data_IF_814923647081
#
_entry.id   IF_814923647081
#
_cell.length_a   1.000
_cell.length_b   1.000
_cell.length_c   1.000
_cell.angle_alpha   90.00
_cell.angle_beta   90.00
_cell.angle_gamma   90.00
#
_symmetry.space_group_name_H-M   'P 1'
#
loop_
_entity.id
_entity.type
_entity.pdbx_description
1 polymer ?
#
# COMPACT_ATOMS: atom_id res chain seq x y z
N UNK A 1 46.77 -21.61 -6.70
CA UNK A 1 45.28 -21.05 -7.10
C UNK A 1 45.71 -19.61 -7.60
N UNK A 2 45.10 -19.27 -9.10
CA UNK A 2 46.16 -18.49 -10.06
C UNK A 2 44.75 -16.79 -9.72
N UNK A 3 45.73 -16.61 -9.29
CA UNK A 3 45.30 -14.64 -8.79
C UNK A 3 44.44 -14.33 -10.12
N UNK A 4 43.74 -13.20 -10.11
CA UNK A 4 43.03 -13.04 -10.79
C UNK A 4 44.24 -11.46 -11.91
N UNK A 5 43.75 -11.94 -12.72
CA UNK A 5 45.09 -10.78 -13.58
C UNK A 5 44.79 -9.27 -13.13
N UNK A 6 45.31 -8.15 -12.93
CA UNK A 6 45.08 -7.18 -12.62
C UNK A 6 44.54 -6.28 -13.55
N UNK A 7 44.63 -6.42 -15.02
CA UNK A 7 43.94 -5.81 -16.12
C UNK A 7 42.89 -6.58 -16.15
N UNK A 8 41.76 -7.79 -15.33
CA UNK A 8 40.44 -7.92 -15.63
C UNK A 8 40.11 -7.30 -14.02
N UNK A 9 40.50 -7.42 -12.74
CA UNK A 9 40.28 -6.60 -11.71
C UNK A 9 39.78 -4.63 -11.72
N UNK A 10 41.03 -4.14 -12.84
CA UNK A 10 40.69 -2.75 -13.33
C UNK A 10 39.64 -2.72 -14.07
N UNK A 11 39.14 -3.63 -15.30
CA UNK A 11 37.50 -3.75 -15.86
C UNK A 11 36.55 -3.87 -14.89
N UNK A 12 36.72 -4.77 -13.90
CA UNK A 12 35.39 -5.12 -13.26
C UNK A 12 35.05 -3.66 -12.75
N UNK A 13 36.22 -3.13 -11.80
CA UNK A 13 36.01 -1.57 -10.95
C UNK A 13 34.96 -0.75 -12.12
N UNK A 14 36.09 -0.25 -13.42
CA UNK A 14 35.31 -0.10 -13.52
C UNK A 14 33.61 0.56 -14.25
N UNK A 15 33.30 -1.66 -14.73
CA UNK A 15 31.70 -1.60 -15.35
C UNK A 15 31.33 -1.74 -13.53
N UNK A 16 31.59 -2.02 -12.72
CA UNK A 16 30.53 -1.61 -11.49
C UNK A 16 30.77 -0.14 -11.09
N UNK A 17 31.42 0.78 -11.34
CA UNK A 17 30.87 2.39 -11.53
C UNK A 17 30.45 2.63 -12.15
N UNK A 18 30.47 2.47 -13.66
CA UNK A 18 29.22 2.05 -14.96
C UNK A 18 28.16 1.47 -14.74
N UNK A 19 28.35 1.17 -13.50
CA UNK A 19 26.49 0.27 -13.33
C UNK A 19 25.82 1.25 -12.15
N UNK A 20 26.63 1.49 -11.62
CA UNK A 20 26.21 2.58 -10.12
C UNK A 20 25.41 3.90 -11.24
N UNK A 21 26.30 4.16 -11.82
CA UNK A 21 26.17 5.55 -12.47
C UNK A 21 25.13 5.47 -13.16
N UNK A 22 24.54 4.58 -14.03
CA UNK A 22 23.76 4.18 -14.88
C UNK A 22 22.53 3.79 -13.88
N UNK A 23 22.24 3.33 -13.03
CA UNK A 23 21.68 2.85 -12.31
C UNK A 23 20.86 4.17 -11.56
N UNK A 24 21.48 5.04 -11.11
CA UNK A 24 21.62 6.31 -10.80
C UNK A 24 20.53 7.45 -11.29
N UNK A 25 21.36 7.56 -12.91
CA UNK A 25 20.62 7.88 -13.93
C UNK A 25 19.24 7.16 -14.02
N UNK A 26 19.15 5.93 -14.12
CA UNK A 26 17.84 5.42 -14.50
C UNK A 26 16.89 5.82 -13.19
N UNK A 27 16.89 6.03 -11.90
CA UNK A 27 16.27 6.30 -11.11
C UNK A 27 15.99 8.10 -10.76
N UNK A 28 16.97 8.43 -11.18
CA UNK A 28 16.39 10.00 -11.24
C UNK A 28 15.71 10.37 -12.97
N UNK A 29 15.90 9.55 -13.86
CA UNK A 29 14.42 9.34 -14.80
C UNK A 29 13.13 8.74 -14.65
N UNK A 30 12.99 7.94 -13.35
CA UNK A 30 11.73 6.76 -12.60
C UNK A 30 11.10 8.33 -12.11
N UNK A 31 11.84 8.83 -11.23
CA UNK A 31 11.17 9.70 -10.32
C UNK A 31 10.94 11.41 -11.36
N UNK A 32 11.02 11.23 -11.88
CA UNK A 32 10.51 12.70 -13.01
C UNK A 32 9.58 12.10 -13.96
N UNK A 33 9.11 12.92 -13.49
CA UNK A 33 7.54 12.79 -14.76
C UNK A 33 8.15 12.92 -15.83
N UNK A 34 7.93 12.56 -17.40
CA UNK A 34 8.24 12.64 -18.25
C UNK A 34 6.98 14.52 -18.69
N UNK A 35 7.89 15.30 -19.28
CA UNK A 35 7.43 16.75 -19.75
C UNK A 35 6.32 16.38 -20.80
N UNK A 36 4.96 16.69 -20.42
CA UNK A 36 4.02 16.81 -20.98
C UNK A 36 4.30 17.89 -22.27
N UNK A 37 4.67 17.46 -23.49
CA UNK A 37 4.79 17.74 -24.79
C UNK A 37 3.34 16.95 -25.45
N UNK A 38 2.55 18.20 -24.92
CA UNK A 38 1.58 18.56 -25.98
C UNK A 38 2.24 19.09 -27.57
N UNK A 39 2.38 18.17 -28.05
CA UNK A 39 2.82 18.56 -29.88
C UNK A 39 2.80 17.60 -30.51
N UNK A 40 2.02 17.00 -31.44
CA UNK A 40 2.26 16.44 -32.41
C UNK A 40 2.96 17.26 -33.60
N UNK A 41 4.50 16.13 -33.82
CA UNK A 41 5.58 16.60 -34.46
C UNK A 41 5.19 15.34 -35.39
N UNK A 42 4.83 16.05 -36.94
CA UNK A 42 4.22 15.35 -38.05
C UNK A 42 5.74 15.10 -38.53
N UNK A 43 6.66 14.01 -37.95
CA UNK A 43 7.86 13.48 -38.69
C UNK A 43 7.36 12.60 -39.80
N UNK A 44 6.94 11.94 -40.26
CA UNK A 44 6.38 10.92 -41.70
C UNK A 44 7.72 10.37 -42.04
N UNK A 45 8.49 9.51 -41.71
CA UNK A 45 9.12 8.43 -42.45
C UNK A 45 9.58 7.51 -41.53
N UNK A 46 9.26 6.58 -41.17
CA UNK A 46 9.38 5.03 -40.83
C UNK A 46 8.67 3.90 -41.89
N UNK A 47 9.55 3.08 -42.19
CA UNK A 47 8.87 2.30 -43.29
C UNK A 47 7.36 1.42 -42.56
N UNK A 48 6.34 0.99 -43.68
CA UNK A 48 5.53 0.38 -42.95
C UNK A 48 6.03 -1.23 -43.35
N UNK A 49 6.04 -1.70 -41.36
CA UNK A 49 6.05 -3.45 -41.44
C UNK A 49 5.41 -3.66 -40.22
N UNK A 50 4.45 -4.01 -40.38
CA UNK A 50 2.93 -5.04 -39.27
C UNK A 50 3.02 -3.72 -38.66
N UNK A 51 1.19 -3.64 -38.34
CA UNK A 51 1.09 -3.02 -36.73
C UNK A 51 1.56 -3.47 -35.50
N UNK A 52 2.71 -3.20 -35.17
CA UNK A 52 3.09 -3.47 -33.67
C UNK A 52 2.41 -3.03 -32.83
N UNK A 53 1.54 -3.96 -32.14
CA UNK A 53 0.87 -3.76 -30.95
C UNK A 53 1.82 -2.92 -30.29
N UNK A 54 1.30 -2.24 -29.56
CA UNK A 54 1.87 -1.44 -28.31
C UNK A 54 2.76 -2.39 -27.12
N UNK A 55 3.76 -1.89 -26.72
CA UNK A 55 4.44 -2.69 -25.96
C UNK A 55 3.97 -2.94 -24.71
N UNK A 56 3.28 -3.83 -24.22
CA UNK A 56 2.93 -3.87 -22.45
C UNK A 56 3.79 -3.86 -21.60
N UNK A 57 4.35 -2.41 -21.11
CA UNK A 57 4.34 -2.24 -19.99
C UNK A 57 4.61 -2.55 -18.61
N UNK A 58 3.64 -3.09 -18.47
CA UNK A 58 3.19 -4.44 -17.04
C UNK A 58 4.03 -5.51 -17.22
N UNK A 59 4.11 -6.36 -19.10
CA UNK A 59 4.98 -7.28 -19.30
C UNK A 59 6.16 -6.92 -19.41
N UNK A 60 6.79 -5.45 -19.88
CA UNK A 60 8.18 -5.60 -19.95
C UNK A 60 9.11 -5.41 -18.40
N UNK A 61 8.12 -4.44 -17.43
CA UNK A 61 8.14 -4.35 -16.30
C UNK A 61 8.78 -5.97 -15.66
N UNK A 62 8.07 -7.14 -15.56
CA UNK A 62 7.79 -8.77 -15.42
C UNK A 62 8.93 -8.92 -15.64
N UNK A 63 9.35 -9.00 -17.24
CA UNK A 63 10.37 -9.49 -17.88
C UNK A 63 11.49 -9.01 -17.38
N UNK A 64 11.83 -7.82 -17.56
CA UNK A 64 13.25 -6.90 -16.66
C UNK A 64 13.69 -7.44 -15.29
N UNK A 65 12.41 -7.26 -14.28
CA UNK A 65 12.50 -8.26 -12.97
C UNK A 65 13.10 -9.19 -12.40
N UNK A 66 12.22 -10.29 -13.56
CA UNK A 66 12.73 -11.71 -13.55
C UNK A 66 13.92 -11.58 -14.21
N UNK A 67 14.61 -10.83 -15.44
CA UNK A 67 16.28 -10.78 -15.49
C UNK A 67 17.26 -10.52 -14.53
N UNK A 68 16.39 -9.15 -14.25
CA UNK A 68 17.23 -8.46 -12.46
C UNK A 68 17.55 -9.52 -11.83
N UNK A 69 16.65 -10.43 -11.23
CA UNK A 69 16.92 -11.08 -10.26
C UNK A 69 17.00 -12.44 -10.81
N UNK A 70 17.62 -12.59 -11.94
CA UNK A 70 18.68 -13.83 -12.28
C UNK A 70 19.87 -13.59 -11.91
N UNK A 71 20.02 -12.50 -12.74
CA UNK A 71 21.55 -11.98 -12.87
C UNK A 71 22.26 -11.79 -11.50
N UNK A 72 21.02 -10.96 -10.18
CA UNK A 72 21.80 -10.74 -9.16
C UNK A 72 21.95 -11.85 -8.18
N UNK A 73 21.08 -13.26 -9.07
CA UNK A 73 21.54 -14.43 -7.83
C UNK A 73 22.86 -15.06 -8.78
N UNK A 74 23.29 -15.03 -9.74
CA UNK A 74 24.39 -15.06 -10.36
C UNK A 74 25.50 -14.39 -9.59
N UNK A 75 25.51 -12.88 -9.86
CA UNK A 75 26.37 -12.10 -9.12
C UNK A 75 26.36 -12.26 -7.47
N UNK A 76 25.41 -12.45 -6.80
CA UNK A 76 25.53 -12.94 -5.67
C UNK A 76 26.19 -14.04 -4.99
N UNK A 77 26.55 -15.83 -5.82
CA UNK A 77 27.19 -16.58 -5.71
C UNK A 77 28.41 -16.33 -6.30
N UNK A 78 28.79 -15.10 -7.28
CA UNK A 78 30.39 -15.00 -7.66
C UNK A 78 30.87 -13.99 -6.59
N UNK A 79 30.55 -12.95 -5.80
CA UNK A 79 30.74 -12.77 -4.71
C UNK A 79 31.25 -13.24 -3.23
N UNK A 80 30.57 -14.50 -3.34
CA UNK A 80 30.75 -15.29 -2.23
C UNK A 80 31.21 -16.94 -2.55
N UNK A 81 31.42 -17.24 -3.20
CA UNK A 81 32.08 -18.67 -3.64
C UNK A 81 33.16 -18.24 -4.21
N UNK A 82 34.87 -19.16 -3.94
CA UNK A 82 35.78 -18.93 -5.05
C UNK A 82 35.39 -20.39 -5.94
N UNK A 83 36.12 -20.09 -7.00
CA UNK A 83 37.71 -18.92 -7.27
C UNK A 83 36.71 -17.64 -7.57
N UNK A 84 37.08 -16.61 -6.83
CA UNK A 84 36.82 -15.31 -7.28
C UNK A 84 37.11 -15.04 -9.17
N UNK A 85 36.15 -14.40 -9.58
CA UNK A 85 36.46 -14.58 -11.29
C UNK A 85 35.51 -13.55 -11.57
N UNK A 86 36.61 -11.96 -11.87
CA UNK A 86 36.02 -11.26 -12.25
C UNK A 86 35.48 -10.93 -13.73
N UNK A 87 35.92 -11.82 -14.47
CA UNK A 87 35.48 -11.70 -15.90
C UNK A 87 33.97 -12.14 -16.26
N UNK A 88 33.85 -12.72 -15.07
CA UNK A 88 32.15 -13.39 -14.95
C UNK A 88 31.96 -12.35 -14.49
N UNK A 89 31.96 -11.32 -13.90
CA UNK A 89 30.84 -10.67 -12.95
C UNK A 89 30.97 -9.59 -13.78
N UNK A 90 32.28 -9.09 -14.35
CA UNK A 90 32.04 -8.71 -15.65
C UNK A 90 31.18 -8.48 -16.81
N UNK A 91 30.74 -9.72 -17.36
CA UNK A 91 29.60 -10.29 -18.07
C UNK A 91 28.46 -10.00 -17.69
N UNK A 92 27.92 -10.93 -16.74
CA UNK A 92 26.84 -9.98 -15.96
C UNK A 92 26.51 -9.04 -16.11
N UNK A 93 27.54 -7.95 -15.56
CA UNK A 93 27.08 -6.92 -14.96
C UNK A 93 26.92 -6.08 -16.82
N UNK A 94 27.67 -6.27 -17.89
CA UNK A 94 27.40 -5.81 -18.84
C UNK A 94 26.24 -6.35 -19.41
N UNK A 95 25.75 -7.69 -19.28
CA UNK A 95 24.24 -8.10 -19.29
C UNK A 95 23.07 -7.40 -19.27
N UNK A 96 23.37 -7.13 -17.43
CA UNK A 96 22.07 -6.42 -16.55
C UNK A 96 22.60 -4.78 -17.59
N UNK A 97 23.13 -4.33 -17.95
CA UNK A 97 23.46 -2.64 -18.17
C UNK A 97 23.34 -2.52 -19.90
N UNK A 98 22.84 -4.01 -20.28
CA UNK A 98 22.22 -3.73 -22.02
C UNK A 98 20.89 -3.71 -21.73
N UNK A 99 20.37 -4.13 -21.40
CA UNK A 99 19.16 -4.65 -21.75
C UNK A 99 18.17 -4.62 -20.69
N UNK A 100 18.00 -5.21 -19.60
CA UNK A 100 16.92 -5.54 -18.24
C UNK A 100 17.15 -4.30 -17.45
N UNK A 101 18.07 -3.34 -17.14
CA UNK A 101 18.09 -2.04 -16.49
C UNK A 101 17.26 -1.15 -17.56
N UNK A 102 17.93 -0.78 -18.83
CA UNK A 102 17.01 -0.05 -19.84
C UNK A 102 15.67 -0.49 -20.13
N UNK A 103 15.43 -1.63 -20.25
CA UNK A 103 13.82 -2.32 -20.38
C UNK A 103 12.93 -1.78 -19.18
N UNK A 104 13.13 -2.15 -17.81
CA UNK A 104 12.46 -1.79 -16.56
C UNK A 104 12.48 0.16 -16.65
N UNK A 105 13.25 0.80 -17.06
CA UNK A 105 13.17 2.25 -17.21
C UNK A 105 12.31 2.48 -17.98
N UNK A 106 11.96 1.57 -19.39
CA UNK A 106 11.00 2.25 -20.80
C UNK A 106 9.99 1.34 -20.32
N UNK A 107 9.85 0.82 -19.71
CA UNK A 107 8.37 0.15 -18.70
C UNK A 107 7.57 1.52 -18.00
N UNK A 108 8.31 1.70 -17.28
CA UNK A 108 8.09 3.35 -16.75
C UNK A 108 7.39 4.31 -17.17
N UNK A 109 8.29 4.54 -18.53
CA UNK A 109 8.36 5.28 -19.17
C UNK A 109 6.70 4.97 -20.15
N UNK A 110 6.77 3.87 -20.83
CA UNK A 110 5.43 3.80 -21.46
C UNK A 110 4.23 3.19 -20.51
N UNK A 111 4.09 3.41 -19.04
CA UNK A 111 3.02 3.39 -18.32
C UNK A 111 2.32 4.95 -18.11
N UNK A 112 2.35 5.46 -18.92
CA UNK A 112 1.89 6.80 -18.84
C UNK A 112 0.65 7.24 -17.79
N UNK A 113 0.35 7.95 -17.28
CA UNK A 113 -0.81 7.93 -16.18
C UNK A 113 -1.80 8.72 -17.37
N UNK A 114 -1.90 9.18 -18.34
CA UNK A 114 -2.83 9.52 -19.30
C UNK A 114 -3.74 7.72 -19.49
N UNK A 115 -3.26 6.89 -19.84
CA UNK A 115 -3.09 6.07 -20.14
C UNK A 115 -3.51 5.01 -19.37
N UNK A 116 -3.04 4.67 -18.27
CA UNK A 116 -2.81 3.80 -16.99
C UNK A 116 -3.28 4.39 -15.87
N UNK A 117 -3.70 5.31 -15.80
CA UNK A 117 -4.02 5.96 -14.18
C UNK A 117 -2.64 6.67 -13.79
N UNK A 118 -3.02 7.92 -12.86
CA UNK A 118 -1.82 8.30 -12.14
C UNK A 118 -1.28 6.70 -11.05
N UNK A 119 -2.39 6.52 -10.41
CA UNK A 119 -2.61 5.54 -9.71
C UNK A 119 -1.72 4.37 -10.04
N UNK A 120 -1.69 3.69 -11.01
CA UNK A 120 -1.01 2.64 -11.52
C UNK A 120 0.60 3.12 -12.11
N UNK A 121 0.59 4.22 -12.59
CA UNK A 121 1.61 4.74 -13.04
C UNK A 121 2.70 4.85 -11.73
N UNK A 122 2.18 5.40 -10.99
CA UNK A 122 3.00 5.96 -9.66
C UNK A 122 3.41 4.57 -9.05
N UNK A 123 2.35 4.01 -8.83
CA UNK A 123 3.05 2.52 -8.51
C UNK A 123 4.18 1.44 -8.79
N UNK A 124 3.81 1.65 -10.17
CA UNK A 124 4.90 0.83 -10.98
C UNK A 124 6.24 1.49 -11.37
N UNK A 125 6.70 3.13 -11.01
CA UNK A 125 7.67 3.70 -10.83
C UNK A 125 8.05 3.88 -9.52
N UNK A 126 7.57 3.75 -8.20
CA UNK A 126 7.84 3.26 -7.39
C UNK A 126 8.36 1.89 -6.94
N UNK A 127 8.00 0.90 -7.32
CA UNK A 127 8.13 -0.53 -7.44
C UNK A 127 9.37 -0.86 -8.28
N UNK A 128 9.62 -0.18 -9.38
CA UNK A 128 10.91 -0.19 -10.30
C UNK A 128 11.88 0.55 -10.19
N UNK A 129 12.04 1.90 -9.45
CA UNK A 129 12.59 2.49 -8.01
C UNK A 129 13.30 1.79 -7.17
N UNK A 130 12.30 0.93 -6.46
CA UNK A 130 13.10 0.42 -5.34
C UNK A 130 14.04 -1.05 -5.96
N UNK A 131 13.45 -1.76 -7.24
CA UNK A 131 14.46 -2.36 -7.66
C UNK A 131 15.55 -2.05 -7.85
N UNK A 132 15.78 -0.50 -8.47
CA UNK A 132 17.17 0.36 -8.79
C UNK A 132 17.78 -0.05 -7.77
N UNK A 133 17.28 0.81 -6.81
CA UNK A 133 18.16 1.16 -5.42
C UNK A 133 18.41 -0.49 -4.98
N UNK A 134 18.05 -1.20 -5.03
CA UNK A 134 18.19 -2.41 -4.33
C UNK A 134 19.53 -3.32 -4.71
N UNK A 135 19.65 -3.20 -6.51
CA UNK A 135 20.41 -3.37 -7.42
C UNK A 135 21.72 -2.95 -7.22
N UNK A 136 21.50 -1.36 -6.75
CA UNK A 136 22.73 -0.39 -6.62
C UNK A 136 23.56 -0.56 -5.02
N UNK A 137 22.48 -1.27 -4.32
CA UNK A 137 23.13 -1.57 -3.05
C UNK A 137 23.76 -3.15 -3.20
N UNK A 138 23.14 -4.17 -4.43
CA UNK A 138 24.16 -5.67 -4.55
C UNK A 138 25.41 -5.09 -4.86
N UNK A 139 25.39 -4.58 -6.38
CA UNK A 139 26.36 -3.55 -7.09
C UNK A 139 27.28 -2.97 -6.24
N UNK A 140 27.76 -2.34 -5.24
CA UNK A 140 28.07 -1.74 -4.23
C UNK A 140 29.13 -2.60 -3.37
N UNK A 141 28.71 -3.85 -2.93
CA UNK A 141 29.78 -4.86 -2.61
C UNK A 141 30.28 -5.89 -3.35
N UNK A 142 30.48 -5.63 -4.10
CA UNK A 142 30.97 -6.53 -5.53
C UNK A 142 32.74 -5.97 -5.13
N UNK A 143 33.55 -7.06 -4.34
CA UNK A 143 34.92 -6.75 -4.21
C UNK A 143 35.44 -6.44 -5.44
N UNK A 144 36.27 -5.27 -4.95
CA UNK A 144 37.40 -4.96 -6.21
C UNK A 144 38.92 -5.13 -5.55
N UNK A 145 39.23 -5.89 -4.50
CA UNK A 145 40.12 -6.22 -3.78
C UNK A 145 40.93 -8.04 -4.86
N UNK A 146 40.29 -8.89 -5.61
CA UNK A 146 40.34 -9.81 -6.60
C UNK A 146 39.90 -11.02 -5.29
N UNK A 147 39.28 -10.65 -4.27
CA UNK A 147 38.58 -11.99 -3.16
C UNK A 147 37.03 -12.01 -3.14
N UNK A 148 36.65 -13.19 -2.47
CA UNK A 148 35.58 -13.13 -2.61
C UNK A 148 35.41 -12.36 -0.91
N UNK A 149 33.70 -12.38 -0.88
CA UNK A 149 33.20 -11.99 0.53
C UNK A 149 33.56 -12.02 1.54
N UNK A 150 33.96 -11.80 3.07
CA UNK A 150 33.80 -12.51 4.13
C UNK A 150 33.15 -12.85 4.66
N UNK A 151 33.15 -13.90 5.61
CA UNK A 151 31.98 -14.05 5.93
C UNK A 151 30.92 -13.29 7.22
N UNK A 152 31.78 -12.18 7.54
CA UNK A 152 31.33 -11.17 8.21
C UNK A 152 30.24 -10.15 6.92
N UNK A 153 30.77 -9.88 6.10
CA UNK A 153 30.00 -8.69 5.38
C UNK A 153 29.30 -9.78 4.36
N UNK A 154 29.35 -11.40 4.06
CA UNK A 154 29.15 -12.04 3.60
C UNK A 154 27.06 -12.21 4.50
N UNK A 155 27.30 -12.75 5.39
CA UNK A 155 26.42 -13.27 6.60
C UNK A 155 25.73 -11.86 7.31
N UNK A 156 26.34 -10.72 7.95
CA UNK A 156 25.81 -9.67 8.37
C UNK A 156 24.40 -9.19 8.58
N UNK A 157 23.53 -9.22 9.24
CA UNK A 157 21.83 -9.30 9.34
C UNK A 157 21.57 -8.06 9.38
N UNK A 158 20.18 -7.87 9.02
CA UNK A 158 19.36 -6.91 8.79
C UNK A 158 19.53 -6.24 10.58
N UNK A 159 19.14 -5.10 10.31
CA UNK A 159 19.58 -4.35 11.89
C UNK A 159 20.91 -4.28 12.88
N UNK A 160 21.79 -5.09 12.32
CA UNK A 160 23.11 -4.56 13.35
C UNK A 160 23.24 -3.50 12.87
N UNK A 161 24.47 -3.07 13.96
CA UNK A 161 24.98 -0.94 13.94
C UNK A 161 25.83 -1.53 12.46
N UNK A 162 25.99 -2.43 11.51
CA UNK A 162 26.98 -1.99 10.34
C UNK A 162 25.81 -2.75 9.07
N UNK A 163 26.34 -2.67 8.17
CA UNK A 163 25.81 -2.56 6.48
C UNK A 163 25.35 -3.76 6.63
N UNK A 164 23.59 -4.01 5.97
CA UNK A 164 23.10 -5.70 5.76
C UNK A 164 24.50 -6.62 4.98
N UNK A 165 24.39 -7.58 5.23
CA UNK A 165 25.60 -8.35 4.52
C UNK A 165 24.54 -8.74 3.17
N UNK A 166 26.16 -9.31 2.27
CA UNK A 166 25.03 -9.40 0.70
C UNK A 166 24.18 -10.37 0.07
N UNK A 167 24.08 -11.84 1.31
CA UNK A 167 23.02 -12.12 1.04
C UNK A 167 21.72 -11.53 1.37
N UNK A 168 21.57 -11.08 2.46
CA UNK A 168 20.39 -10.31 2.72
C UNK A 168 19.95 -9.68 1.71
N UNK A 169 20.98 -8.27 1.24
CA UNK A 169 21.04 -7.36 -0.14
C UNK A 169 20.60 -8.53 -1.09
N UNK A 170 20.60 -9.41 -1.53
CA UNK A 170 20.33 -10.29 -2.42
C UNK A 170 18.62 -10.39 -2.38
N UNK A 171 18.39 -10.54 -0.93
CA UNK A 171 17.06 -11.35 -0.52
C UNK A 171 15.69 -10.16 -0.41
N UNK A 172 16.38 -8.87 -0.32
CA UNK A 172 16.10 -7.69 -0.19
C UNK A 172 15.41 -7.38 -2.39
N UNK A 173 16.35 -7.35 -2.69
CA UNK A 173 16.32 -7.42 -4.34
C UNK A 173 15.83 -8.32 -4.85
N UNK A 174 15.40 -9.52 -4.61
CA UNK A 174 14.45 -10.82 -4.83
C UNK A 174 12.96 -9.92 -4.48
N UNK A 175 13.01 -9.54 -3.41
CA UNK A 175 11.66 -9.12 -2.47
C UNK A 175 11.37 -8.10 -3.70
N UNK A 176 12.08 -7.17 -4.36
CA UNK A 176 11.68 -6.23 -4.98
C UNK A 176 11.53 -6.25 -6.50
N UNK A 177 11.82 -7.46 -6.89
CA UNK A 177 11.74 -8.13 -8.34
C UNK A 177 10.66 -8.64 -7.99
N UNK A 178 10.16 -9.44 -7.09
CA UNK A 178 8.94 -10.18 -7.01
C UNK A 178 7.72 -9.31 -6.59
N UNK A 179 7.79 -8.74 -6.25
CA UNK A 179 6.96 -7.35 -5.78
C UNK A 179 6.60 -6.60 -7.52
N UNK A 180 7.56 -6.45 -8.36
CA UNK A 180 7.09 -6.02 -9.75
C UNK A 180 6.73 -6.82 -10.44
N UNK A 181 7.11 -8.32 -10.63
CA UNK A 181 6.72 -9.32 -11.13
C UNK A 181 5.10 -9.89 -10.71
N UNK A 182 4.57 -9.76 -9.09
CA UNK A 182 3.36 -9.39 -9.04
C UNK A 182 2.11 -8.77 -8.94
N UNK A 183 2.95 -7.55 -9.33
CA UNK A 183 2.19 -6.10 -9.71
C UNK A 183 1.97 -6.06 -11.53
N UNK A 184 2.79 -6.49 -11.68
CA UNK A 184 2.57 -7.04 -13.59
C UNK A 184 1.53 -8.32 -13.71
N UNK A 185 1.39 -9.13 -12.70
CA UNK A 185 0.76 -10.30 -13.22
C UNK A 185 -0.93 -10.16 -12.67
N UNK A 186 -1.42 -9.34 -11.44
CA UNK A 186 -2.32 -8.50 -11.19
C UNK A 186 -2.60 -7.64 -12.63
N UNK A 187 -2.08 -7.50 -13.31
CA UNK A 187 -2.38 -6.42 -14.15
C UNK A 187 -3.06 -4.96 -14.00
N UNK A 188 -3.62 -4.67 -15.10
CA UNK A 188 -4.49 -3.09 -14.87
C UNK A 188 -5.74 -3.11 -13.56
N UNK A 189 -6.34 -3.69 -14.18
CA UNK A 189 -7.81 -4.18 -13.56
C UNK A 189 -7.18 -4.65 -12.12
N UNK A 190 -6.86 -5.80 -12.04
CA UNK A 190 -6.11 -6.46 -10.74
C UNK A 190 -5.76 -5.26 -9.65
N UNK A 191 -4.98 -4.76 -10.04
CA UNK A 191 -4.25 -3.85 -9.06
C UNK A 191 -5.14 -2.71 -8.74
N UNK A 192 -5.63 -2.28 -9.70
CA UNK A 192 -7.11 -1.31 -8.77
C UNK A 192 -7.70 -1.87 -7.93
N UNK A 193 -8.41 -2.97 -8.21
CA UNK A 193 -9.60 -3.95 -7.41
C UNK A 193 -8.34 -4.19 -6.05
N UNK A 194 -7.40 -4.86 -6.48
CA UNK A 194 -6.56 -4.86 -4.63
C UNK A 194 -6.43 -3.48 -3.86
N UNK A 195 -6.50 -2.29 -4.32
CA UNK A 195 -6.21 -0.89 -3.31
C UNK A 195 -7.78 -0.58 -2.92
N UNK A 196 -8.90 -0.80 -3.78
CA UNK A 196 -10.07 -0.45 -3.76
C UNK A 196 -10.59 -1.54 -2.66
N UNK A 197 -10.55 -2.78 -2.57
CA UNK A 197 -10.35 -4.14 -2.10
C UNK A 197 -9.83 -3.80 -0.13
N UNK A 198 -8.49 -3.36 -0.60
CA UNK A 198 -7.53 -2.63 1.11
C UNK A 198 -8.62 -1.81 1.93
N UNK A 199 -8.85 -0.88 1.04
CA UNK A 199 -9.75 0.48 1.50
C UNK A 199 -10.77 -0.02 2.00
N UNK A 200 -11.66 -0.76 1.38
CA UNK A 200 -12.88 -1.45 2.01
C UNK A 200 -12.74 -2.10 3.09
N UNK A 201 -11.59 -2.57 3.34
CA UNK A 201 -11.52 -3.41 4.90
C UNK A 201 -11.28 -3.01 5.66
N UNK A 202 -10.30 -1.74 5.72
CA UNK A 202 -9.90 -0.41 6.30
C UNK A 202 -11.49 0.20 7.15
N UNK A 203 -12.60 0.55 6.20
CA UNK A 203 -14.04 0.89 6.35
C UNK A 203 -14.18 -0.01 7.10
N UNK A 204 -14.08 -1.63 6.90
CA UNK A 204 -14.62 -2.61 7.80
C UNK A 204 -13.94 -2.27 9.25
N UNK A 205 -13.01 -2.70 9.23
CA UNK A 205 -12.23 -2.33 10.88
C UNK A 205 -12.77 -1.32 11.41
N UNK A 206 -13.03 0.19 10.32
CA UNK A 206 -13.34 1.46 11.39
C UNK A 206 -14.91 0.88 12.05
N UNK A 207 -15.70 0.30 11.56
CA UNK A 207 -17.18 0.22 11.23
C UNK A 207 -16.89 -0.91 12.62
N UNK A 208 -16.34 -2.10 12.63
CA UNK A 208 -15.93 -2.66 13.87
C UNK A 208 -15.88 -2.42 15.05
N UNK A 209 -14.61 -1.15 15.01
CA UNK A 209 -14.82 -0.56 15.77
C UNK A 209 -15.33 0.74 16.58
N UNK A 210 -15.99 0.87 15.58
CA UNK A 210 -17.28 2.15 16.72
C UNK A 210 -18.17 1.32 17.08
N UNK A 211 -18.08 0.33 16.77
CA UNK A 211 -19.44 -0.97 16.77
C UNK A 211 -19.26 -1.01 17.94
N UNK A 212 -18.29 -1.67 18.39
CA UNK A 212 -17.53 -2.10 19.63
C UNK A 212 -17.56 -1.10 20.73
N UNK A 213 -16.99 0.15 20.49
CA UNK A 213 -16.97 1.23 21.03
C UNK A 213 -18.00 1.69 21.82
N UNK A 214 -19.34 2.04 20.90
CA UNK A 214 -20.83 2.15 20.87
C UNK A 214 -21.28 0.90 22.26
N UNK A 215 -20.95 -0.30 21.64
CA UNK A 215 -22.03 -1.32 22.69
C UNK A 215 -20.83 -1.45 24.24
N UNK A 216 -19.76 -1.02 24.63
CA UNK A 216 -19.30 -0.99 25.33
C UNK A 216 -19.85 0.24 26.78
N UNK A 217 -21.11 -0.38 26.76
CA UNK A 217 -21.87 0.64 28.15
C UNK A 217 -23.08 -0.07 28.33
N UNK A 218 -23.36 -1.36 28.72
CA UNK A 218 -24.22 -1.69 29.84
C UNK A 218 -23.85 -3.09 30.97
N UNK A 219 -23.11 -1.87 32.06
CA UNK A 219 -22.62 -2.79 32.89
C UNK A 219 -24.30 -2.78 33.70
N UNK A 220 -24.80 -3.54 33.87
CA UNK A 220 -25.96 -4.15 34.62
C UNK A 220 -25.61 -4.19 36.12
N UNK A 221 -24.62 -3.52 36.87
CA UNK A 221 -24.41 -3.57 38.13
C UNK A 221 -25.96 -3.07 38.77
N UNK A 222 -26.87 -4.05 38.86
CA UNK A 222 -28.22 -3.94 39.07
C UNK A 222 -28.70 -5.39 39.28
N UNK A 223 -27.96 -6.60 39.55
CA UNK A 223 -28.82 -7.68 39.93
C UNK A 223 -28.35 -8.02 41.56
N UNK A 224 -29.88 -7.69 42.34
CA UNK A 224 -29.63 -8.36 43.52
C UNK A 224 -29.77 -9.54 44.02
N UNK A 225 -28.80 -9.46 44.74
CA UNK A 225 -28.77 -11.20 45.73
C UNK A 225 -29.08 -10.68 47.01
N UNK A 226 -30.56 -10.49 47.23
CA UNK A 226 -31.35 -11.21 48.65
C UNK A 226 -30.97 -12.69 48.39
N UNK A 227 -30.25 -13.13 49.61
CA UNK A 227 -31.00 -14.49 50.28
C UNK A 227 -30.66 -14.65 51.48
N UNK A 228 -31.27 -14.79 52.41
CA UNK A 228 -31.42 -15.45 53.90
C UNK A 228 -30.87 -16.01 54.75
N UNK A 229 -30.43 -15.50 55.96
CA UNK A 229 -30.59 -16.59 57.08
C UNK A 229 -29.55 -17.85 56.89
N UNK A 230 -28.26 -17.38 57.87
CA UNK A 230 -27.67 -18.20 58.76
C UNK A 230 -27.04 -19.58 59.48
N UNK A 231 -25.89 -19.66 59.26
CA UNK A 231 -25.26 -20.02 60.69
C UNK A 231 -24.27 -19.20 61.40
N UNK A 232 -23.84 -19.60 62.89
CA UNK A 232 -23.06 -18.48 63.65
C UNK A 232 -21.49 -19.36 63.39
N UNK A 233 -20.57 -18.30 63.58
CA UNK A 233 -19.36 -18.68 64.80
C UNK A 233 -18.25 -18.45 63.94
N UNK A 234 -17.25 -17.46 64.94
CA UNK A 234 -15.49 -17.62 64.75
C UNK A 234 -15.12 -18.07 63.90
N UNK A 235 -14.24 -16.16 63.81
CA UNK A 235 -13.25 -15.57 64.42
C UNK A 235 -12.96 -14.22 64.22
N UNK A 236 -12.90 -14.12 65.61
CA UNK A 236 -12.61 -12.28 66.13
C UNK A 236 -11.50 -11.86 65.88
N UNK A 237 -10.62 -10.81 65.44
CA UNK A 237 -9.94 -10.39 65.81
C UNK A 237 -8.80 -10.15 64.53
N UNK A 238 -8.90 -8.66 63.91
CA UNK A 238 -8.06 -7.46 63.52
C UNK A 238 -8.52 -6.27 63.33
N UNK A 239 -8.53 -5.40 64.79
CA UNK A 239 -9.08 -4.18 64.55
C UNK A 239 -8.28 -3.38 63.17
N UNK A 240 -8.74 -2.56 62.37
CA UNK A 240 -8.58 -1.27 61.83
C UNK A 240 -7.27 -0.72 61.89
N UNK A 241 -6.77 -0.73 60.46
CA UNK A 241 -5.48 0.01 60.13
C UNK A 241 -6.89 0.42 58.90
N UNK A 242 -6.95 1.43 59.02
CA UNK A 242 -7.54 2.40 58.31
C UNK A 242 -6.54 3.13 57.35
N UNK A 243 -6.13 2.59 55.60
CA UNK A 243 -5.18 2.46 54.90
C UNK A 243 -6.43 3.80 54.00
N UNK A 244 -6.60 5.17 54.59
CA UNK A 244 -7.15 5.96 53.99
C UNK A 244 -6.36 6.35 52.72
N UNK A 245 -6.09 5.82 51.80
CA UNK A 245 -4.66 6.40 50.59
C UNK A 245 -5.14 5.56 49.41
N UNK A 246 -5.37 4.37 49.26
CA UNK A 246 -5.67 4.00 47.92
C UNK A 246 -6.81 3.80 47.15
N UNK A 247 -7.87 4.94 47.68
CA UNK A 247 -9.39 4.94 46.69
C UNK A 247 -8.93 5.97 45.76
N UNK A 248 -7.63 7.23 46.19
CA UNK A 248 -7.42 7.90 44.95
C UNK A 248 -6.49 7.47 43.75
N UNK A 249 -5.61 6.65 44.04
CA UNK A 249 -4.74 6.04 43.24
C UNK A 249 -5.76 4.39 42.33
N UNK A 250 -6.36 4.24 42.59
CA UNK A 250 -7.49 3.20 41.76
C UNK A 250 -8.38 4.25 41.14
N UNK A 251 -8.53 5.04 41.66
CA UNK A 251 -9.72 5.72 40.86
C UNK A 251 -8.80 6.83 39.71
N UNK A 252 -7.34 7.57 40.17
CA UNK A 252 -6.68 7.36 38.93
C UNK A 252 -6.32 6.63 38.02
N UNK A 253 -6.19 5.40 38.57
CA UNK A 253 -5.80 4.08 37.40
C UNK A 253 -7.48 4.09 36.42
N UNK A 254 -7.97 4.15 37.05
CA UNK A 254 -9.52 3.45 36.86
C UNK A 254 -9.42 4.98 35.64
N UNK A 255 -9.07 6.33 36.09
CA UNK A 255 -9.70 7.27 35.35
C UNK A 255 -8.38 7.51 34.15
N UNK A 256 -7.41 6.92 34.52
CA UNK A 256 -6.62 6.73 33.39
C UNK A 256 -6.91 5.31 32.60
N UNK A 257 -7.27 4.48 33.03
CA UNK A 257 -8.01 3.41 31.94
C UNK A 257 -9.01 3.53 31.30
N UNK A 258 -10.23 4.26 31.93
CA UNK A 258 -11.16 5.14 31.47
C UNK A 258 -10.91 6.13 30.48
N UNK A 259 -9.60 6.01 29.88
CA UNK A 259 -9.31 7.25 29.48
C UNK A 259 -10.00 7.60 27.72
N UNK A 260 -10.94 6.54 27.53
CA UNK A 260 -11.98 6.74 26.30
C UNK A 260 -12.96 6.73 27.21
N UNK A 261 -13.61 8.06 26.68
CA UNK A 261 -15.18 8.78 27.14
C UNK A 261 -15.88 8.20 26.65
N UNK A 262 -16.65 7.51 27.35
CA UNK A 262 -18.19 6.77 27.17
C UNK A 262 -19.34 7.46 26.84
N UNK A 263 -20.60 7.16 26.31
CA UNK A 263 -21.41 7.76 26.15
C UNK A 263 -21.93 7.92 27.16
N UNK A 264 -22.45 9.47 28.04
CA UNK A 264 -23.26 9.51 28.95
C UNK A 264 -24.85 8.59 29.02
N UNK A 265 -25.14 8.28 29.90
CA UNK A 265 -26.42 7.60 30.16
C UNK A 265 -27.55 8.56 29.41
N UNK A 266 -27.47 9.53 29.94
CA UNK A 266 -28.80 10.93 29.41
C UNK A 266 -28.82 10.85 28.30
N UNK A 267 -27.61 10.78 27.25
CA UNK A 267 -27.12 11.26 26.22
C UNK A 267 -27.73 12.42 25.39
N UNK A 268 -27.08 14.18 25.88
CA UNK A 268 -27.92 14.90 25.89
C UNK A 268 -27.97 15.39 24.73
N UNK A 269 -26.72 15.31 24.05
CA UNK A 269 -26.08 15.78 22.71
C UNK A 269 -26.76 14.74 21.49
N UNK A 270 -27.54 13.38 22.08
CA UNK A 270 -28.13 12.11 21.53
C UNK A 270 -26.69 11.78 20.70
N UNK A 271 -25.61 11.00 20.86
CA UNK A 271 -24.63 10.82 20.18
C UNK A 271 -24.85 9.21 19.87
N UNK A 272 -25.58 8.40 20.57
CA UNK A 272 -26.34 7.12 20.40
C UNK A 272 -26.86 7.10 18.71
N UNK A 273 -27.89 7.95 18.61
CA UNK A 273 -28.71 8.26 17.48
C UNK A 273 -27.58 7.94 16.51
N UNK A 274 -26.84 9.07 16.32
CA UNK A 274 -25.50 9.74 15.14
C UNK A 274 -24.74 8.61 15.29
N UNK A 275 -24.40 7.83 16.50
CA UNK A 275 -23.65 6.62 15.93
C UNK A 275 -24.72 5.56 15.19
N UNK A 276 -25.16 5.41 15.33
CA UNK A 276 -26.20 4.59 14.44
C UNK A 276 -26.46 5.10 13.03
N UNK A 277 -26.84 6.01 13.18
CA UNK A 277 -26.90 6.84 11.89
C UNK A 277 -25.27 6.57 10.67
N UNK A 278 -24.11 7.32 11.54
CA UNK A 278 -23.14 6.73 11.47
C UNK A 278 -22.66 5.31 10.52
N UNK A 279 -22.95 4.23 11.32
CA UNK A 279 -22.56 3.11 11.11
C UNK A 279 -23.51 2.81 9.98
N UNK A 280 -24.92 2.88 10.23
CA UNK A 280 -25.59 2.77 8.64
C UNK A 280 -25.12 3.34 7.62
N UNK A 281 -24.40 4.58 7.42
CA UNK A 281 -24.21 5.45 6.25
C UNK A 281 -22.54 4.50 6.03
N UNK A 282 -21.76 4.03 6.59
CA UNK A 282 -20.74 3.56 6.88
C UNK A 282 -20.81 1.96 6.31
N UNK A 283 -21.80 1.16 6.93
CA UNK A 283 -22.20 -0.10 6.06
C UNK A 283 -22.92 0.27 4.34
N UNK A 284 -23.46 0.93 4.52
CA UNK A 284 -24.08 1.48 2.78
C UNK A 284 -22.55 1.89 1.84
N UNK A 285 -21.70 2.47 2.86
CA UNK A 285 -20.50 3.12 1.75
C UNK A 285 -19.81 2.24 1.76
N UNK A 286 -19.46 0.99 2.65
CA UNK A 286 -18.87 -0.29 2.44
C UNK A 286 -19.12 -1.26 1.28
N UNK A 287 -20.44 -1.06 1.08
CA UNK A 287 -21.74 -2.14 -0.24
C UNK A 287 -20.99 -1.37 -1.25
N UNK A 288 -20.72 0.20 -1.92
CA UNK A 288 -20.31 0.81 -2.65
C UNK A 288 -19.32 0.20 -2.84
N UNK A 289 -18.39 0.12 -2.42
CA UNK A 289 -16.97 -0.31 -2.17
C UNK A 289 -16.87 -1.57 -3.33
N UNK A 290 -18.12 -2.37 -2.26
CA UNK A 290 -18.02 -3.79 -2.71
C UNK A 290 -18.76 -3.47 -4.24
N UNK A 291 -19.98 -3.11 -4.57
CA UNK A 291 -20.82 -2.97 -5.99
C UNK A 291 -19.99 -2.31 -7.02
N UNK A 292 -18.25 -1.15 -6.59
CA UNK A 292 -17.60 -0.60 -7.62
C UNK A 292 -16.53 -1.80 -8.11
N UNK A 293 -16.24 -2.65 -7.23
CA UNK A 293 -15.25 -3.45 -7.44
C UNK A 293 -16.37 -4.71 -8.18
N UNK A 294 -17.21 -5.37 -8.17
CA UNK A 294 -17.74 -6.40 -9.15
C UNK A 294 -18.19 -5.94 -9.97
N UNK A 295 -19.16 -4.48 -10.22
CA UNK A 295 -19.57 -3.91 -11.39
C UNK A 295 -18.76 -2.58 -12.38
N UNK A 296 -17.70 -2.57 -12.02
CA UNK A 296 -16.70 -1.32 -12.48
C UNK A 296 -16.08 -1.85 -12.60
N UNK A 297 -15.03 -1.83 -11.56
CA UNK A 297 -13.79 -2.56 -11.67
C UNK A 297 -12.96 -4.26 -12.14
N UNK A 298 -13.67 -4.97 -11.85
CA UNK A 298 -13.50 -6.45 -12.40
C UNK A 298 -14.00 -6.02 -13.87
N UNK A 299 -14.99 -5.60 -14.52
CA UNK A 299 -14.97 -5.35 -15.86
C UNK A 299 -13.73 -4.74 -16.97
N UNK A 300 -13.29 -3.84 -16.67
CA UNK A 300 -11.98 -4.00 -16.97
C UNK A 300 -11.03 -4.83 -16.88
N UNK A 301 -10.21 -5.23 -18.01
CA UNK A 301 -9.31 -5.59 -19.06
C UNK A 301 -8.02 -5.95 -18.00
N UNK A 302 -7.30 -6.88 -18.73
CA UNK A 302 -6.00 -6.54 -17.96
C UNK A 302 -5.16 -4.87 -18.37
N UNK A 303 -5.50 -4.47 -19.81
CA UNK A 303 -5.29 -3.51 -20.35
C UNK A 303 -6.27 -2.26 -20.44
N UNK A 304 -5.72 -1.22 -19.99
CA UNK A 304 -6.93 -0.05 -19.68
C UNK A 304 -7.33 -0.34 -21.68
N UNK A 305 -8.45 0.30 -21.68
CA UNK A 305 -9.18 0.65 -22.93
C UNK A 305 -8.91 1.50 -24.14
N UNK A 306 -8.45 1.37 -24.97
CA UNK A 306 -7.72 2.10 -25.97
C UNK A 306 -8.61 3.19 -26.55
N UNK A 307 -7.95 4.53 -26.47
CA UNK A 307 -8.54 6.21 -26.90
C UNK A 307 -9.99 5.97 -25.95
N UNK A 308 -9.55 5.87 -24.46
CA UNK A 308 -10.78 6.33 -23.94
C UNK A 308 -10.20 7.45 -22.52
N UNK A 309 -11.56 7.80 -22.78
CA UNK A 309 -11.24 8.63 -21.14
C UNK A 309 -11.31 8.05 -19.93
N UNK A 310 -11.64 6.86 -19.87
CA UNK A 310 -11.88 5.87 -18.66
C UNK A 310 -10.42 6.11 -17.59
N UNK A 311 -8.79 6.15 -17.96
CA UNK A 311 -8.13 6.31 -17.23
C UNK A 311 -8.45 7.61 -16.35
N UNK A 312 -9.10 9.05 -17.22
CA UNK A 312 -9.15 10.00 -16.17
C UNK A 312 -10.19 10.32 -14.96
N UNK A 313 -11.30 9.15 -15.44
CA UNK A 313 -12.36 9.20 -14.41
C UNK A 313 -12.08 8.41 -13.38
N UNK A 314 -11.02 7.30 -13.77
CA UNK A 314 -10.54 6.43 -13.20
C UNK A 314 -9.71 6.99 -11.94
N UNK A 315 -9.43 7.98 -12.56
CA UNK A 315 -8.31 8.24 -10.96
C UNK A 315 -8.99 9.61 -10.24
N UNK A 316 -9.83 9.91 -10.92
CA UNK A 316 -10.67 10.99 -10.07
C UNK A 316 -11.80 10.07 -9.17
N UNK A 317 -12.03 8.67 -9.28
CA UNK A 317 -12.82 7.60 -8.32
C UNK A 317 -11.94 7.15 -7.89
N UNK A 318 -10.64 6.81 -8.18
CA UNK A 318 -9.43 6.66 -6.75
C UNK A 318 -9.50 7.74 -6.33
N UNK A 319 -8.84 8.93 -6.59
CA UNK A 319 -8.51 9.90 -5.70
C UNK A 319 -10.37 10.09 -4.32
N UNK A 320 -11.41 9.80 -4.61
CA UNK A 320 -12.56 9.63 -3.77
C UNK A 320 -12.03 8.47 -2.80
N UNK A 321 -12.13 7.21 -3.37
CA UNK A 321 -12.18 6.15 -2.67
C UNK A 321 -10.85 5.81 -2.13
N UNK A 322 -9.87 6.81 -2.12
CA UNK A 322 -8.88 6.80 -1.27
C UNK A 322 -8.92 7.91 0.17
N UNK A 323 -9.87 9.10 -0.30
CA UNK A 323 -10.09 9.91 1.30
C UNK A 323 -11.21 9.17 1.47
N UNK A 324 -12.09 8.42 1.26
CA UNK A 324 -13.21 7.88 2.49
C UNK A 324 -13.10 7.39 3.79
N UNK A 325 -11.89 6.38 3.59
CA UNK A 325 -11.43 5.91 5.17
C UNK A 325 -10.56 6.84 5.65
N UNK A 326 -9.75 7.79 5.53
CA UNK A 326 -9.46 8.53 5.99
C UNK A 326 -10.17 9.70 6.46
N UNK A 327 -11.27 10.11 6.13
CA UNK A 327 -12.41 10.59 6.57
C UNK A 327 -13.32 10.34 7.78
N UNK A 328 -13.91 8.78 7.97
CA UNK A 328 -14.20 7.93 8.74
C UNK A 328 -13.51 7.44 10.13
N UNK A 329 -12.28 7.62 9.77
CA UNK A 329 -11.23 7.70 10.96
C UNK A 329 -11.47 9.04 11.36
N UNK A 330 -11.50 10.10 11.08
CA UNK A 330 -11.49 11.51 11.64
C UNK A 330 -13.06 11.38 12.45
N UNK A 331 -13.67 10.73 11.52
CA UNK A 331 -15.30 10.83 12.66
C UNK A 331 -15.30 10.20 13.60
N UNK A 332 -14.39 9.10 13.77
CA UNK A 332 -14.56 7.95 14.82
C UNK A 332 -13.53 8.85 16.19
N UNK A 333 -12.55 9.28 15.66
CA UNK A 333 -11.84 10.63 16.29
C UNK A 333 -12.96 11.65 17.44
N UNK A 334 -13.75 12.16 16.35
CA UNK A 334 -14.70 12.78 17.17
C UNK A 334 -15.93 12.71 17.51
N UNK A 335 -16.21 11.16 17.58
CA UNK A 335 -17.35 10.04 18.20
C UNK A 335 -16.18 9.88 19.74
N UNK A 336 -14.82 9.66 19.76
CA UNK A 336 -14.47 9.51 20.87
C UNK A 336 -14.03 10.67 21.79
N UNK A 337 -14.65 11.54 21.05
CA UNK A 337 -13.88 13.27 22.16
C UNK A 337 -15.58 13.52 21.99
N UNK A 338 -16.38 12.93 21.69
CA UNK A 338 -18.06 13.27 21.90
C UNK A 338 -18.76 14.78 21.81
N UNK A 339 -17.89 15.37 20.36
CA UNK A 339 -18.15 16.40 19.72
C UNK A 339 -19.66 16.24 18.95
N UNK A 340 -20.61 16.60 19.21
CA UNK A 340 -21.49 16.41 18.00
C UNK A 340 -21.48 17.11 16.82
N UNK A 341 -20.76 18.57 17.03
CA UNK A 341 -20.57 19.06 15.61
C UNK A 341 -19.88 19.29 14.63
N UNK A 342 -18.36 18.60 15.37
CA UNK A 342 -17.70 17.77 14.43
C UNK A 342 -18.20 16.69 13.63
N UNK A 343 -18.84 15.77 14.64
CA UNK A 343 -19.42 14.11 14.25
C UNK A 343 -20.14 14.81 12.85
N UNK A 344 -21.35 15.52 13.37
CA UNK A 344 -22.17 16.20 11.91
C UNK A 344 -21.47 16.74 11.25
N UNK A 345 -20.75 17.15 10.98
CA UNK A 345 -19.72 18.13 9.97
C UNK A 345 -18.87 17.11 9.16
N UNK A 346 -18.32 16.29 9.57
CA UNK A 346 -17.59 14.84 9.00
C UNK A 346 -18.14 13.75 8.18
N UNK A 347 -19.46 13.75 9.14
CA UNK A 347 -20.47 12.86 8.51
C UNK A 347 -20.71 13.14 7.33
N UNK A 348 -21.55 14.51 7.10
CA UNK A 348 -21.36 15.18 6.04
C UNK A 348 -20.65 15.18 5.07
N UNK A 349 -19.42 15.15 4.98
CA UNK A 349 -18.19 15.38 4.29
C UNK A 349 -18.05 13.64 3.71
N UNK A 350 -18.01 12.77 4.11
CA UNK A 350 -17.83 11.54 3.96
C UNK A 350 -19.12 10.96 3.78
N UNK A 351 -20.49 11.66 3.29
CA UNK A 351 -21.72 11.48 2.49
C UNK A 351 -21.39 12.21 1.37
N UNK A 352 -20.90 13.11 1.30
CA UNK A 352 -20.73 13.95 -0.38
C UNK A 352 -19.88 13.31 -1.21
N UNK A 353 -18.66 12.42 -0.15
CA UNK A 353 -17.47 12.13 -0.76
C UNK A 353 -17.99 11.06 -1.98
N UNK A 354 -19.27 9.72 -0.74
CA UNK A 354 -19.84 8.83 -1.33
C UNK A 354 -20.67 8.99 -2.24
N UNK A 355 -21.31 10.06 -1.84
CA UNK A 355 -22.73 10.74 -3.20
C UNK A 355 -22.05 10.91 -4.64
N UNK A 356 -20.93 11.95 -4.40
CA UNK A 356 -19.72 12.17 -5.44
C UNK A 356 -19.29 10.76 -6.42
N UNK A 357 -18.63 10.09 -5.42
CA UNK A 357 -18.33 8.57 -5.87
C UNK A 357 -18.82 7.51 -7.15
N UNK A 358 -20.48 7.71 -6.02
CA UNK A 358 -21.76 7.15 -6.91
C UNK A 358 -22.21 8.03 -7.82
N UNK A 359 -22.00 8.80 -8.64
CA UNK A 359 -22.16 9.79 -9.56
C UNK A 359 -21.35 9.88 -10.52
N UNK A 360 -20.05 9.47 -10.25
CA UNK A 360 -18.87 9.12 -11.04
C UNK A 360 -18.62 7.58 -11.41
N UNK A 361 -19.42 6.70 -11.29
CA UNK A 361 -19.23 5.36 -10.93
C UNK A 361 -20.87 5.22 -11.73
N UNK A 362 -21.72 6.22 -11.88
CA UNK A 362 -23.52 6.24 -12.43
C UNK A 362 -23.44 5.60 -13.40
N UNK A 363 -22.71 6.15 -14.76
CA UNK A 363 -22.28 5.00 -16.05
C UNK A 363 -21.22 4.45 -16.23
N UNK A 364 -21.96 3.42 -16.91
CA UNK A 364 -20.35 2.45 -17.04
C UNK A 364 -19.54 2.83 -17.98
N UNK A 365 -18.52 2.36 -18.10
CA UNK A 365 -17.05 2.74 -18.90
C UNK A 365 -17.46 3.10 -20.42
N UNK A 366 -18.35 2.43 -20.94
CA UNK A 366 -18.83 2.85 -22.29
C UNK A 366 -19.99 3.74 -22.73
N UNK A 367 -20.38 4.51 -21.36
CA UNK A 367 -21.07 5.48 -21.52
C UNK A 367 -23.00 4.74 -21.01
N UNK A 368 -22.87 3.72 -20.78
CA UNK A 368 -24.35 3.25 -21.12
C UNK A 368 -24.73 3.01 -19.41
N UNK A 369 -26.13 3.11 -19.26
CA UNK A 369 -26.86 2.59 -18.00
C UNK A 369 -26.77 0.98 -17.88
N UNK A 370 -26.25 0.53 -16.65
CA UNK A 370 -27.05 -0.80 -16.19
C UNK A 370 -27.55 -1.00 -14.99
N UNK A 371 -27.54 -2.78 -14.47
CA UNK A 371 -28.02 -2.59 -13.10
C UNK A 371 -27.55 -1.80 -12.34
N UNK A 372 -26.14 -1.50 -12.19
CA UNK A 372 -25.40 -0.88 -11.21
C UNK A 372 -26.20 0.44 -11.06
N UNK A 373 -26.43 1.27 -12.11
CA UNK A 373 -26.80 2.26 -12.29
C UNK A 373 -28.15 2.80 -11.81
N UNK A 374 -29.23 1.87 -11.86
CA UNK A 374 -30.44 1.63 -11.24
C UNK A 374 -30.20 1.53 -9.30
N UNK A 375 -28.89 0.88 -9.01
CA UNK A 375 -28.56 0.50 -7.88
C UNK A 375 -27.98 1.75 -7.11
N UNK A 376 -27.00 2.35 -8.13
CA UNK A 376 -26.61 3.41 -6.91
C UNK A 376 -27.94 4.49 -7.09
N UNK A 377 -28.97 4.82 -8.00
CA UNK A 377 -30.08 5.53 -7.47
C UNK A 377 -30.49 5.03 -6.27
N UNK A 378 -30.83 3.89 -5.94
CA UNK A 378 -31.70 3.74 -4.70
C UNK A 378 -30.28 4.07 -3.55
N UNK A 379 -28.91 4.13 -3.56
CA UNK A 379 -28.20 3.85 -2.65
C UNK A 379 -28.12 5.56 -2.40
N UNK A 380 -28.04 6.25 -3.29
CA UNK A 380 -28.49 7.89 -3.28
C UNK A 380 -29.55 8.12 -2.73
N UNK A 381 -30.45 7.90 -2.83
CA UNK A 381 -31.95 8.18 -2.12
C UNK A 381 -31.27 7.21 -0.53
N UNK A 382 -31.07 5.97 -0.43
CA UNK A 382 -31.22 5.41 0.72
C UNK A 382 -29.66 6.50 1.52
N UNK A 383 -28.85 6.80 1.56
CA UNK A 383 -27.58 7.38 1.63
C UNK A 383 -28.31 8.63 2.01
N UNK A 384 -28.83 9.40 1.50
CA UNK A 384 -29.71 10.69 2.05
C UNK A 384 -30.85 10.65 3.12
N UNK A 385 -31.23 9.51 3.45
CA UNK A 385 -32.27 9.35 4.72
C UNK A 385 -31.32 8.74 6.12
N UNK A 386 -30.27 8.01 5.34
CA UNK A 386 -29.72 7.95 6.63
C UNK A 386 -28.93 8.66 7.35
#
# INVERSE_FOLDING_TARGET
>A
MATPSASALATLEAVVNSALTLIAQLETTIKTPPPTSSTPTTDKTVDKTTPDKPLDPLLLAHDAATLIKAHSTKISLLIINAPFTPSAITTVLRELLTQPLPALASAVQLCTPARYTHTISADLSWRCGRVLKELAELVSRIPKDGKILTDAKKNAGVGGAGEKGSIAATAVLWAACDDVVGFAKKGFAGNLVGKVEGWRDTLKDVMEELREWGEEEVDEEDEDEEDDDGVEEVTQGVEKATLEGTDSTQAMLDEWMSSQRHIPRDDPDKIRERLESCLRKLRLTTLLYQATVKRRLKILGQQPPEDSTVPGRLDEVMTLLKRIPDRFSNVALAFYELDPVDIDRLMDQCFFDAFALSELLFLRWDGQKDEFSDWALKFQVEIKKA
#
